data_IF_387864251695
#
_entry.id   IF_387864251695
#
_cell.length_a   1.000
_cell.length_b   1.000
_cell.length_c   1.000
_cell.angle_alpha   90.00
_cell.angle_beta   90.00
_cell.angle_gamma   90.00
#
_symmetry.space_group_name_H-M   'P 1'
#
loop_
_entity.id
_entity.type
_entity.pdbx_description
1 polymer ?
#
# COMPACT_ATOMS: atom_id res chain seq x y z
N UNK A 1 9.51 24.52 8.86
CA UNK A 1 9.82 23.17 8.47
C UNK A 1 11.41 23.02 7.99
N UNK A 2 12.39 22.05 8.34
CA UNK A 2 13.74 22.20 7.73
C UNK A 2 13.35 21.62 6.51
N UNK A 3 14.40 22.37 5.58
CA UNK A 3 14.22 22.46 4.07
C UNK A 3 15.19 21.17 4.09
N UNK A 4 14.70 20.70 2.96
CA UNK A 4 15.97 19.41 2.56
C UNK A 4 16.20 18.22 3.82
N UNK A 5 15.04 17.87 4.12
CA UNK A 5 15.17 16.74 5.18
C UNK A 5 14.72 15.67 3.70
N UNK A 6 15.39 14.08 3.99
CA UNK A 6 15.30 12.95 3.08
C UNK A 6 14.53 12.62 4.31
N UNK A 7 13.72 11.55 4.27
CA UNK A 7 12.65 10.89 4.99
C UNK A 7 12.30 9.56 4.55
N UNK A 8 12.37 8.33 5.22
CA UNK A 8 11.79 7.14 4.68
C UNK A 8 10.57 6.63 5.28
N UNK A 9 9.98 7.19 5.90
CA UNK A 9 8.36 7.10 5.61
C UNK A 9 7.75 6.39 4.77
N UNK A 10 7.23 5.28 4.89
CA UNK A 10 6.34 4.77 3.80
C UNK A 10 4.91 5.90 3.65
N UNK A 11 4.41 5.95 2.70
CA UNK A 11 3.47 6.47 2.20
C UNK A 11 2.82 6.30 0.97
N UNK A 12 1.83 6.44 0.89
CA UNK A 12 0.78 6.59 -0.50
C UNK A 12 0.36 7.09 -0.87
N UNK A 13 -0.71 7.38 -2.27
CA UNK A 13 -0.63 8.78 -3.12
C UNK A 13 -2.68 9.00 -2.17
N UNK A 14 -3.25 7.62 -1.54
CA UNK A 14 -4.40 7.80 -0.93
C UNK A 14 -3.70 8.38 0.68
N UNK A 15 -2.65 8.88 1.11
CA UNK A 15 -2.08 9.38 2.49
C UNK A 15 -2.53 10.94 2.29
N UNK A 16 -2.40 11.55 0.89
CA UNK A 16 -2.52 12.56 0.63
C UNK A 16 -3.65 13.38 1.10
N UNK A 17 -5.03 13.07 0.94
CA UNK A 17 -6.42 13.62 1.26
C UNK A 17 -6.60 13.67 2.90
N UNK A 18 -5.95 12.98 3.65
CA UNK A 18 -6.43 13.13 5.46
C UNK A 18 -5.09 13.71 5.41
N UNK A 19 -3.69 14.12 4.90
CA UNK A 19 -2.68 15.20 5.51
C UNK A 19 -3.44 16.41 4.89
N UNK A 20 -3.96 16.72 3.92
CA UNK A 20 -4.45 17.84 3.76
C UNK A 20 -5.64 18.41 4.75
N UNK A 21 -6.09 17.56 4.86
CA UNK A 21 -7.45 17.31 5.97
C UNK A 21 -6.78 17.86 7.15
N UNK A 22 -5.49 17.59 7.64
CA UNK A 22 -5.45 17.46 9.11
C UNK A 22 -4.21 19.04 9.37
N UNK A 23 -3.62 19.28 7.97
CA UNK A 23 -3.07 20.81 8.10
C UNK A 23 -4.02 21.96 7.56
N UNK A 24 -4.86 21.50 7.38
CA UNK A 24 -6.06 22.64 6.85
C UNK A 24 -6.66 22.77 8.03
N UNK A 25 -6.42 21.67 9.46
CA UNK A 25 -7.64 21.76 10.74
C UNK A 25 -9.19 21.05 10.60
N UNK A 26 -9.28 20.34 9.47
CA UNK A 26 -10.45 19.32 9.23
C UNK A 26 -10.30 17.93 10.17
N UNK A 27 -11.01 18.26 11.44
CA UNK A 27 -10.68 17.13 12.06
C UNK A 27 -12.06 16.18 11.55
N UNK A 28 -11.89 14.81 11.84
CA UNK A 28 -13.37 13.90 11.94
C UNK A 28 -13.69 14.05 10.03
N UNK A 29 -12.74 13.88 9.27
CA UNK A 29 -12.83 14.09 7.94
C UNK A 29 -13.18 12.79 7.48
N UNK A 30 -12.79 11.80 7.76
CA UNK A 30 -13.44 10.22 7.37
C UNK A 30 -14.78 10.23 7.70
N UNK A 31 -15.73 10.49 8.92
CA UNK A 31 -17.07 10.93 9.31
C UNK A 31 -17.80 12.14 9.00
N UNK A 32 -16.99 12.90 8.50
CA UNK A 32 -17.72 14.00 7.53
C UNK A 32 -18.15 14.10 6.41
N UNK A 33 -17.07 13.04 5.83
CA UNK A 33 -17.38 12.62 4.25
C UNK A 33 -17.63 11.22 4.07
N UNK A 34 -17.90 10.63 5.16
CA UNK A 34 -18.44 9.47 4.96
C UNK A 34 -19.69 9.25 4.03
N UNK A 35 -20.15 8.03 2.88
CA UNK A 35 -20.78 8.33 2.30
C UNK A 35 -21.56 7.12 2.86
N UNK A 36 -22.88 7.70 3.30
CA UNK A 36 -23.49 6.45 4.85
C UNK A 36 -24.60 5.25 3.59
N UNK A 37 -24.39 5.60 2.28
CA UNK A 37 -24.97 4.55 1.30
C UNK A 37 -23.77 3.76 0.67
N UNK A 38 -22.57 3.71 1.32
CA UNK A 38 -21.43 2.63 0.74
C UNK A 38 -20.95 1.68 2.05
N UNK A 39 -20.66 0.71 1.41
CA UNK A 39 -20.61 -0.44 2.66
C UNK A 39 -18.93 -0.73 3.13
N UNK A 40 -18.24 0.30 2.41
CA UNK A 40 -16.54 0.27 2.87
C UNK A 40 -16.42 1.65 3.01
N UNK A 41 -15.70 1.88 3.89
CA UNK A 41 -14.73 2.67 4.41
C UNK A 41 -13.89 3.48 3.67
N UNK A 42 -13.82 4.36 3.18
CA UNK A 42 -13.74 5.32 1.96
C UNK A 42 -12.09 5.47 1.93
N UNK A 43 -11.23 6.22 3.53
CA UNK A 43 -10.15 6.73 3.96
C UNK A 43 -9.42 5.72 4.17
N UNK A 44 -8.92 5.16 3.30
CA UNK A 44 -7.34 3.85 4.07
C UNK A 44 -6.44 4.66 3.95
N UNK A 45 -5.99 5.98 3.64
CA UNK A 45 -5.16 6.72 4.20
C UNK A 45 -4.41 7.34 5.57
N UNK A 46 -3.37 7.37 5.81
CA UNK A 46 -2.99 7.68 7.22
C UNK A 46 -2.27 9.31 6.66
N UNK A 47 -2.91 10.36 7.78
CA UNK A 47 -1.79 11.59 7.90
C UNK A 47 -0.39 11.45 7.75
N UNK A 48 0.19 11.78 6.70
CA UNK A 48 2.08 11.78 7.45
C UNK A 48 2.24 13.37 7.67
N UNK A 49 1.17 14.21 8.24
CA UNK A 49 1.62 15.75 8.87
C UNK A 49 2.71 15.98 9.54
N UNK A 50 2.47 14.59 10.73
CA UNK A 50 3.20 14.84 11.42
C UNK A 50 4.77 14.89 11.13
N UNK A 51 4.88 13.99 10.20
CA UNK A 51 6.41 13.99 9.42
C UNK A 51 6.52 15.28 8.83
N UNK A 52 5.59 15.60 7.99
CA UNK A 52 5.94 17.24 7.64
C UNK A 52 6.24 17.88 8.39
N UNK A 53 6.02 17.76 9.79
CA UNK A 53 5.59 19.14 10.86
C UNK A 53 6.79 18.99 11.92
N UNK A 54 7.89 17.60 11.44
CA UNK A 54 8.84 17.00 12.80
C UNK A 54 8.23 16.96 13.72
N UNK A 55 6.79 16.57 13.90
CA UNK A 55 6.50 15.89 15.37
C UNK A 55 6.31 14.53 15.51
N UNK A 56 6.84 14.07 16.59
CA UNK A 56 6.34 12.68 17.09
C UNK A 56 5.49 11.92 16.68
N UNK A 57 4.99 10.55 16.78
CA UNK A 57 4.23 10.14 16.93
C UNK A 57 3.29 9.78 15.59
N UNK A 58 4.18 9.50 14.38
CA UNK A 58 3.62 9.44 13.05
C UNK A 58 3.18 7.59 13.07
N UNK A 59 1.78 7.63 12.80
CA UNK A 59 1.43 6.07 12.42
C UNK A 59 1.84 5.80 11.12
N UNK A 60 2.19 4.31 10.89
CA UNK A 60 2.33 3.62 9.70
C UNK A 60 1.41 2.71 9.17
N UNK A 61 1.81 2.55 7.80
CA UNK A 61 0.76 1.30 7.16
C UNK A 61 1.57 0.26 7.83
N UNK A 62 0.49 -1.24 8.17
CA UNK A 62 1.01 -2.34 8.34
C UNK A 62 1.58 -2.80 6.76
N UNK A 63 0.97 -2.70 5.89
CA UNK A 63 1.11 -3.05 4.33
C UNK A 63 0.84 -1.53 3.20
N UNK A 64 0.88 -1.55 2.38
CA UNK A 64 0.41 -0.88 1.43
C UNK A 64 -0.21 -1.91 -0.01
N UNK A 65 -1.31 -1.49 -0.57
CA UNK A 65 -1.63 -2.38 -1.25
C UNK A 65 -2.02 -1.42 -3.11
N UNK A 66 -1.95 -1.96 -3.99
CA UNK A 66 -2.55 -1.28 -5.21
C UNK A 66 -2.63 -2.64 -6.45
N UNK A 67 -3.68 -1.98 -7.00
CA UNK A 67 -4.19 -2.60 -8.72
C UNK A 67 -3.86 -1.99 -9.44
N UNK A 68 -3.61 -2.27 -10.56
CA UNK A 68 -3.18 -1.92 -12.11
C UNK A 68 -3.63 -2.78 -13.46
N UNK A 69 -4.75 -2.09 -13.55
CA UNK A 69 -5.38 -3.16 -15.27
C UNK A 69 -5.08 -3.20 -16.16
N UNK A 70 -4.16 -2.00 -16.42
CA UNK A 70 -3.53 -1.94 -17.72
C UNK A 70 -2.39 -2.94 -17.96
N UNK A 71 -1.76 -3.61 -17.25
CA UNK A 71 -0.40 -4.32 -16.95
C UNK A 71 -0.61 -6.01 -16.65
N UNK A 72 -2.13 -5.97 -16.07
CA UNK A 72 -2.77 -6.93 -15.05
C UNK A 72 -1.47 -7.17 -13.79
N UNK A 73 -1.45 -6.15 -13.37
CA UNK A 73 -0.23 -6.27 -11.68
C UNK A 73 -1.01 -5.42 -10.55
N UNK A 74 -0.70 -6.44 -9.95
CA UNK A 74 -1.12 -6.11 -7.65
C UNK A 74 0.03 -6.16 -6.84
N UNK A 75 0.44 -5.26 -6.48
CA UNK A 75 0.80 -5.29 -5.53
C UNK A 75 0.77 -4.72 -3.91
N UNK A 76 2.07 -5.31 -3.45
CA UNK A 76 1.65 -5.37 -1.84
C UNK A 76 3.15 -4.74 -1.41
N UNK A 77 3.18 -3.70 -0.37
CA UNK A 77 4.52 -3.59 0.47
C UNK A 77 4.39 -3.75 1.66
N UNK A 78 5.15 -4.67 2.31
CA UNK A 78 5.23 -4.50 4.26
C UNK A 78 6.23 -4.25 4.39
N UNK A 79 6.72 -3.31 4.53
CA UNK A 79 8.31 -2.85 5.30
C UNK A 79 9.24 -2.68 4.21
N UNK A 80 10.21 -3.41 4.02
CA UNK A 80 10.97 -3.62 2.85
C UNK A 80 10.94 -4.71 2.10
N UNK A 81 9.91 -5.69 2.45
CA UNK A 81 9.40 -6.40 1.42
C UNK A 81 7.92 -5.70 0.32
N UNK A 82 8.71 -6.02 -1.01
CA UNK A 82 7.81 -5.90 -1.80
C UNK A 82 7.52 -7.34 -2.85
N UNK A 83 5.82 -7.09 -2.86
CA UNK A 83 5.62 -8.06 -3.62
C UNK A 83 5.11 -7.45 -5.08
N UNK A 84 5.06 -8.06 -6.05
CA UNK A 84 4.79 -7.78 -7.66
C UNK A 84 4.20 -8.65 -8.16
N UNK A 85 2.91 -9.25 -8.26
CA UNK A 85 2.08 -9.94 -9.20
C UNK A 85 1.58 -9.55 -10.74
N UNK A 86 2.25 -9.99 -11.17
CA UNK A 86 2.29 -10.19 -12.98
C UNK A 86 1.25 -11.22 -13.44
N UNK A 87 -0.29 -10.89 -14.05
CA UNK A 87 -0.84 -12.22 -14.69
C UNK A 87 -0.91 -13.09 -13.59
N UNK A 88 -1.20 -13.00 -12.45
CA UNK A 88 -1.15 -13.85 -11.52
C UNK A 88 0.22 -14.35 -10.74
N UNK A 89 1.08 -14.13 -11.31
CA UNK A 89 2.36 -14.69 -10.91
C UNK A 89 3.26 -13.57 -9.85
N UNK A 90 3.88 -14.32 -8.27
CA UNK A 90 4.13 -12.93 -7.77
C UNK A 90 5.22 -13.24 -7.97
N UNK A 91 6.09 -12.36 -7.84
CA UNK A 91 7.81 -12.12 -7.68
C UNK A 91 7.85 -10.98 -6.12
N UNK A 92 9.28 -11.45 -5.67
CA UNK A 92 9.39 -10.96 -4.18
C UNK A 92 10.54 -10.04 -4.05
N UNK A 93 10.86 -8.69 -3.79
CA UNK A 93 11.75 -7.85 -3.85
C UNK A 93 11.62 -7.24 -2.25
N UNK A 94 13.52 -7.21 -1.62
CA UNK A 94 13.97 -6.46 -0.68
C UNK A 94 14.24 -5.69 -0.73
N UNK A 95 13.42 -4.30 -0.68
CA UNK A 95 13.99 -3.13 -1.03
C UNK A 95 14.64 -2.16 -0.04
N UNK A 96 15.09 -3.08 0.86
CA UNK A 96 16.79 -2.20 2.18
C UNK A 96 17.72 -2.84 0.75
N UNK A 97 17.87 -3.88 0.20
CA UNK A 97 19.15 -4.57 -0.65
C UNK A 97 18.89 -3.95 -2.05
N UNK A 98 18.01 -4.06 -2.08
CA UNK A 98 17.54 -4.16 -4.11
C UNK A 98 16.52 -3.12 -4.27
N UNK A 99 16.69 -1.82 -4.22
CA UNK A 99 15.52 -0.58 -4.83
C UNK A 99 15.04 -0.65 -6.11
N UNK A 100 16.27 -1.17 -7.11
CA UNK A 100 15.86 -1.18 -7.81
C UNK A 100 14.39 -2.72 -9.13
N UNK A 101 14.14 -3.44 -8.12
CA UNK A 101 14.02 -5.00 -7.90
C UNK A 101 14.42 -5.76 -9.38
N UNK A 102 16.06 -5.85 -9.07
CA UNK A 102 16.25 -6.11 -9.86
C UNK A 102 16.41 -8.06 -9.73
N UNK A 103 16.35 -8.66 -8.77
CA UNK A 103 16.14 -9.89 -7.94
C UNK A 103 15.08 -10.48 -7.36
N UNK A 104 14.63 -11.44 -8.25
CA UNK A 104 13.34 -11.99 -7.52
C UNK A 104 13.93 -13.01 -6.48
N UNK A 105 13.17 -12.54 -4.96
CA UNK A 105 13.71 -13.59 -4.49
C UNK A 105 12.45 -14.70 -3.42
N UNK A 106 11.42 -14.61 -4.28
CA UNK A 106 9.92 -15.12 -4.16
C UNK A 106 10.32 -16.64 -3.49
N UNK A 107 11.22 -17.64 -4.40
CA UNK A 107 11.78 -18.74 -4.20
C UNK A 107 12.45 -19.14 -3.08
N UNK A 108 12.99 -17.97 -2.59
CA UNK A 108 14.00 -18.13 -1.31
C UNK A 108 12.79 -17.89 0.25
N UNK A 109 11.79 -17.17 0.22
CA UNK A 109 11.16 -16.67 0.77
C UNK A 109 9.45 -16.97 0.64
N UNK A 110 9.31 -18.09 0.54
CA UNK A 110 8.07 -18.39 0.34
C UNK A 110 6.63 -18.28 1.71
N UNK A 111 6.69 -18.28 2.22
CA UNK A 111 6.30 -17.67 4.13
C UNK A 111 5.91 -16.32 3.25
N UNK A 112 6.92 -15.48 3.17
CA UNK A 112 6.68 -14.08 3.32
C UNK A 112 5.23 -13.59 1.83
N UNK A 113 6.20 -14.24 0.76
CA UNK A 113 4.86 -14.62 -0.43
C UNK A 113 3.83 -14.94 0.03
N UNK A 114 3.16 -15.87 0.62
CA UNK A 114 2.25 -16.27 1.28
C UNK A 114 1.41 -15.52 2.01
N UNK A 115 1.88 -14.63 2.77
CA UNK A 115 1.41 -13.60 4.10
C UNK A 115 0.65 -12.84 2.71
N UNK A 116 1.85 -12.23 1.73
CA UNK A 116 1.24 -11.50 0.98
C UNK A 116 0.52 -11.32 -0.08
N UNK A 117 0.19 -12.12 -0.69
CA UNK A 117 -0.99 -13.27 -1.63
C UNK A 117 -2.24 -13.16 -0.49
N UNK A 118 -1.93 -13.14 0.90
CA UNK A 118 -2.97 -13.40 1.56
C UNK A 118 -3.82 -12.00 1.41
N UNK A 119 -2.35 -10.73 2.05
CA UNK A 119 -2.82 -9.73 2.00
C UNK A 119 -3.81 -9.08 0.94
N UNK A 120 -3.36 -9.70 -0.61
CA UNK A 120 -3.92 -8.97 -1.78
C UNK A 120 -5.23 -9.64 -1.75
N UNK A 121 -5.66 -10.93 -1.58
CA UNK A 121 -6.69 -11.41 -1.53
C UNK A 121 -7.74 -10.77 -0.77
N UNK A 122 -7.24 -9.93 0.41
CA UNK A 122 -8.03 -9.30 1.79
C UNK A 122 -8.82 -8.04 1.17
N UNK A 123 -7.54 -7.58 0.42
CA UNK A 123 -7.76 -5.67 0.04
C UNK A 123 -8.74 -6.14 -1.09
N UNK A 124 -8.55 -6.86 -2.07
CA UNK A 124 -9.80 -6.83 -3.42
C UNK A 124 -10.68 -7.22 -3.45
N UNK A 125 -11.50 -6.25 -4.20
CA UNK A 125 -12.71 -5.56 -4.48
C UNK A 125 -13.03 -5.75 -5.85
N UNK A 126 -13.74 -7.11 -5.73
CA UNK A 126 -14.31 -7.64 -7.71
C UNK A 126 -14.74 -6.38 -8.23
N UNK A 127 -14.63 -6.09 -9.23
CA UNK A 127 -15.56 -5.00 -10.33
C UNK A 127 -16.03 -5.59 -11.38
N UNK A 128 -17.26 -4.99 -12.29
CA UNK A 128 -17.54 -5.59 -13.49
C UNK A 128 -16.46 -4.73 -13.96
N UNK A 129 -15.43 -3.80 -14.00
CA UNK A 129 -15.05 -2.54 -14.91
C UNK A 129 -13.47 -2.23 -14.90
N UNK A 130 -13.08 -3.01 -13.72
CA UNK A 130 -11.65 -3.21 -13.43
C UNK A 130 -11.44 -4.16 -12.87
N UNK A 131 -10.48 -5.28 -14.05
CA UNK A 131 -9.96 -6.72 -13.24
C UNK A 131 -8.42 -6.62 -13.53
N UNK A 132 -8.12 -7.72 -12.42
CA UNK A 132 -6.43 -7.95 -12.58
C UNK A 132 -6.72 -9.21 -12.36
N UNK A 133 -5.79 -10.04 -12.41
CA UNK A 133 -5.51 -10.95 -12.11
C UNK A 133 -4.87 -11.42 -10.58
N UNK A 134 -5.30 -11.91 -9.50
CA UNK A 134 -4.91 -11.85 -8.59
C UNK A 134 -3.94 -13.07 -8.40
N UNK A 135 -3.07 -12.79 -7.47
CA UNK A 135 -1.56 -13.63 -7.12
C UNK A 135 -2.27 -14.84 -6.60
N UNK A 136 -1.19 -15.99 -6.89
CA UNK A 136 -1.42 -17.43 -6.94
C UNK A 136 -0.59 -17.71 -6.23
N UNK A 137 -0.43 -18.92 -5.28
CA UNK A 137 0.59 -19.56 -4.59
C UNK A 137 1.22 -20.67 -6.02
N UNK A 138 2.30 -20.88 -6.12
CA UNK A 138 2.46 -22.05 -7.33
C UNK A 138 2.24 -23.35 -6.72
N UNK A 139 1.29 -24.09 -6.74
CA UNK A 139 1.22 -25.16 -6.18
C UNK A 139 2.27 -26.67 -6.53
N UNK A 140 2.58 -26.85 -5.34
CA UNK A 140 3.40 -27.79 -5.34
C UNK A 140 3.24 -29.00 -5.90
#
# INVERSE_FOLDING_TARGET
MPSCEVNSHQLAFYDIMPTCCELAGVKNYAERYKNPAAEVDYFDGISFAPTLCGRRGQEQHEFLYWEFEETDQVAVRMGDWKMVSKGGKPHLYDLASDLHEDNDIAAEHPDVVRQMVEIAHSQHIESPYFKVTMPRLEQE
#
